data_IF_350484496682
#
_entry.id   IF_350484496682
#
_cell.length_a   1.000
_cell.length_b   1.000
_cell.length_c   1.000
_cell.angle_alpha   90.00
_cell.angle_beta   90.00
_cell.angle_gamma   90.00
#
_symmetry.space_group_name_H-M   'P 1'
#
loop_
_entity.id
_entity.type
_entity.pdbx_description
1 polymer ?
#
# COMPACT_ATOMS: atom_id res chain seq x y z
N UNK A 1 -10.33 -3.33 -32.77
CA UNK A 1 -11.26 -3.19 -31.53
C UNK A 1 -9.71 -2.06 -31.24
N UNK A 2 -9.93 -0.91 -30.95
CA UNK A 2 -8.37 -0.39 -30.76
C UNK A 2 -8.61 -0.33 -28.77
N UNK A 3 -6.87 -0.81 -28.55
CA UNK A 3 -6.51 -1.69 -27.19
C UNK A 3 -6.14 0.12 -26.45
N UNK A 4 -6.15 0.99 -26.52
CA UNK A 4 -6.26 2.04 -26.30
C UNK A 4 -7.44 2.40 -24.45
N UNK A 5 -6.98 2.75 -23.63
CA UNK A 5 -7.85 3.31 -22.72
C UNK A 5 -8.09 4.66 -23.25
N UNK A 6 -9.39 4.83 -22.97
CA UNK A 6 -9.44 6.47 -23.79
C UNK A 6 -9.12 6.82 -22.70
N UNK A 7 -8.57 8.80 -22.94
CA UNK A 7 -7.68 9.22 -22.10
C UNK A 7 -9.05 10.06 -21.45
N UNK A 8 -10.41 9.86 -21.56
CA UNK A 8 -11.51 10.03 -20.58
C UNK A 8 -11.38 8.76 -19.82
N UNK A 9 -11.31 7.73 -19.54
CA UNK A 9 -10.86 6.88 -18.72
C UNK A 9 -9.73 6.89 -17.60
N UNK A 10 -9.06 8.21 -18.02
CA UNK A 10 -8.08 8.62 -16.98
C UNK A 10 -8.07 9.76 -16.24
N UNK A 11 -9.58 10.66 -16.55
CA UNK A 11 -10.03 11.82 -16.17
C UNK A 11 -11.41 11.06 -15.18
N UNK A 12 -12.05 10.41 -15.22
CA UNK A 12 -12.97 9.59 -14.88
C UNK A 12 -12.96 8.80 -13.26
N UNK A 13 -11.55 8.40 -13.01
CA UNK A 13 -10.60 7.82 -11.83
C UNK A 13 -10.68 8.55 -10.63
N UNK A 14 -11.31 8.35 -9.85
CA UNK A 14 -11.38 8.85 -8.42
C UNK A 14 -10.18 8.93 -8.26
N UNK A 15 -9.56 10.30 -7.75
CA UNK A 15 -8.33 10.62 -7.55
C UNK A 15 -7.88 10.14 -5.92
N UNK A 16 -8.73 9.42 -5.23
CA UNK A 16 -8.62 8.56 -4.20
C UNK A 16 -8.24 7.49 -4.36
N UNK A 17 -7.71 6.99 -3.14
CA UNK A 17 -7.03 5.28 -3.36
C UNK A 17 -8.44 4.70 -2.41
N UNK A 18 -8.69 3.52 -3.39
CA UNK A 18 -10.50 3.08 -2.84
C UNK A 18 -10.36 2.01 -1.19
N UNK A 19 -8.88 2.43 -1.08
CA UNK A 19 -8.92 1.06 0.46
C UNK A 19 -8.48 2.23 1.88
N UNK A 20 -7.37 3.30 1.59
CA UNK A 20 -6.62 3.79 2.82
C UNK A 20 -7.55 5.48 2.18
N UNK A 21 -8.14 5.65 1.21
CA UNK A 21 -8.97 6.77 0.80
C UNK A 21 -7.87 8.27 0.71
N UNK A 22 -6.60 8.17 0.77
CA UNK A 22 -5.61 8.91 0.52
C UNK A 22 -5.86 9.76 -0.80
N UNK A 23 -5.42 10.96 -1.12
CA UNK A 23 -5.03 11.46 -2.66
C UNK A 23 -4.30 10.57 -3.21
N UNK A 24 -4.33 9.84 -3.96
CA UNK A 24 -3.48 8.82 -5.07
C UNK A 24 -4.29 9.04 -6.40
N UNK A 25 -3.95 10.00 -7.55
CA UNK A 25 -4.50 10.06 -8.81
C UNK A 25 -4.17 8.97 -9.45
N UNK A 26 -2.90 8.07 -9.80
CA UNK A 26 -2.22 7.16 -10.15
C UNK A 26 -2.28 5.49 -9.19
N UNK A 27 -3.69 5.74 -8.29
CA UNK A 27 -3.72 4.19 -7.86
C UNK A 27 -4.05 2.87 -8.65
N UNK A 28 -3.10 2.15 -8.95
CA UNK A 28 -3.69 0.82 -9.11
C UNK A 28 -2.96 -0.77 -8.96
N UNK A 29 -4.25 -1.20 -9.36
CA UNK A 29 -3.52 -2.92 -9.04
C UNK A 29 -2.32 -3.78 -9.82
N UNK A 30 -1.25 -4.05 -9.19
CA UNK A 30 -0.20 -4.48 -9.79
C UNK A 30 0.41 -5.57 -9.41
N UNK A 31 0.51 -7.00 -10.58
CA UNK A 31 0.43 -7.95 -10.41
C UNK A 31 1.92 -8.26 -9.54
N UNK A 32 1.87 -8.83 -8.60
CA UNK A 32 3.69 -9.05 -7.73
C UNK A 32 3.17 -9.95 -6.70
N UNK A 33 4.12 -11.21 -7.42
CA UNK A 33 4.23 -12.41 -6.42
C UNK A 33 3.09 -13.31 -6.85
N UNK A 34 2.61 -13.73 -7.80
CA UNK A 34 0.98 -13.80 -7.86
C UNK A 34 -0.07 -13.43 -7.30
N UNK A 35 0.25 -12.40 -6.63
CA UNK A 35 -0.73 -11.63 -5.50
C UNK A 35 -1.01 -10.19 -6.80
N UNK A 36 -2.27 -9.50 -6.49
CA UNK A 36 -2.67 -7.99 -6.77
C UNK A 36 -2.33 -7.10 -5.69
N UNK A 37 -1.38 -6.43 -5.95
CA UNK A 37 -1.17 -5.39 -5.13
C UNK A 37 -1.69 -4.07 -5.53
N UNK A 38 -2.37 -3.49 -4.30
CA UNK A 38 -2.67 -1.93 -4.78
C UNK A 38 -1.86 -1.16 -3.75
N UNK A 39 -1.13 -0.15 -5.13
CA UNK A 39 -0.60 0.82 -5.03
C UNK A 39 -1.29 2.08 -5.22
N UNK A 40 -0.41 3.14 -4.86
CA UNK A 40 -0.87 4.62 -5.17
C UNK A 40 0.57 5.16 -6.17
N UNK A 41 0.27 6.04 -7.15
CA UNK A 41 1.13 6.59 -8.23
C UNK A 41 2.03 5.37 -8.77
N UNK A 42 1.80 4.40 -8.50
CA UNK A 42 2.54 2.81 -9.23
C UNK A 42 4.08 2.30 -8.84
N UNK A 43 4.36 3.37 -7.43
CA UNK A 43 5.68 3.01 -6.30
C UNK A 43 5.19 2.89 -5.34
N UNK A 44 4.69 3.36 -4.65
CA UNK A 44 4.14 3.41 -3.41
C UNK A 44 2.86 2.26 -2.80
N UNK A 45 3.75 1.11 -2.12
CA UNK A 45 2.54 0.11 -1.83
C UNK A 45 1.57 0.94 -0.79
N UNK A 46 0.44 0.81 -1.24
CA UNK A 46 -1.65 1.10 -0.12
C UNK A 46 -0.83 0.54 1.40
N UNK A 47 -0.74 1.05 2.27
CA UNK A 47 -0.34 0.45 3.84
C UNK A 47 -2.40 -0.12 4.18
N UNK A 48 -3.19 -0.07 3.32
CA UNK A 48 -4.07 -0.61 3.86
C UNK A 48 -4.47 -1.94 2.72
N UNK A 49 -3.43 -2.02 1.88
CA UNK A 49 -3.84 -3.50 1.17
C UNK A 49 -3.59 -4.31 1.68
N UNK A 50 -4.00 -5.70 1.64
CA UNK A 50 -4.38 -6.74 2.53
C UNK A 50 -3.40 -7.61 2.02
N UNK A 51 -2.78 -7.54 0.95
CA UNK A 51 -1.49 -7.92 0.99
C UNK A 51 -0.23 -8.08 1.73
N UNK A 52 0.05 -6.72 1.98
CA UNK A 52 1.35 -6.04 2.07
C UNK A 52 0.84 -5.44 3.86
N UNK A 53 -0.53 -5.12 4.12
CA UNK A 53 -0.90 -5.99 6.06
C UNK A 53 -2.00 -5.38 6.09
N UNK A 54 -2.82 -5.80 6.64
CA UNK A 54 -3.71 -5.01 8.03
C UNK A 54 -2.71 -4.25 8.67
N UNK A 55 -2.98 -3.20 8.77
CA UNK A 55 -2.02 -2.42 9.87
C UNK A 55 -1.97 -3.01 11.00
N UNK A 56 -0.68 -3.45 11.17
CA UNK A 56 -0.22 -3.37 12.75
C UNK A 56 -1.26 -2.53 13.51
N UNK A 57 -2.13 -2.80 14.20
CA UNK A 57 -2.77 -2.09 14.93
C UNK A 57 -2.32 -1.66 15.99
N UNK A 58 -2.04 -0.56 16.20
CA UNK A 58 -1.09 -0.40 17.16
C UNK A 58 -1.36 -0.80 18.42
N UNK A 59 -0.43 -1.76 18.72
CA UNK A 59 -0.91 -2.90 19.87
C UNK A 59 -0.73 -2.39 21.12
N UNK A 60 -2.48 -2.10 21.33
CA UNK A 60 -2.98 -1.28 22.64
C UNK A 60 -2.26 -1.92 23.70
N UNK A 61 -1.18 -1.43 24.12
CA UNK A 61 -0.21 -1.55 25.59
C UNK A 61 0.01 -3.42 25.80
N UNK A 62 1.04 -3.56 24.97
CA UNK A 62 1.84 -4.57 25.18
C UNK A 62 3.15 -4.03 26.09
N UNK A 63 2.86 -3.92 27.54
CA UNK A 63 3.43 -3.84 29.00
C UNK A 63 5.31 -4.04 28.46
N UNK A 64 5.42 -2.73 28.53
CA UNK A 64 7.18 -2.92 28.27
C UNK A 64 8.21 -3.71 28.81
N UNK A 65 8.59 -4.71 28.05
CA UNK A 65 9.49 -5.70 27.69
C UNK A 65 10.95 -4.65 27.65
N UNK A 66 11.75 -4.87 28.77
CA UNK A 66 13.29 -4.33 27.92
C UNK A 66 13.80 -4.70 26.72
N UNK A 67 13.84 -4.05 25.59
CA UNK A 67 14.67 -4.53 24.39
C UNK A 67 15.98 -4.77 25.01
N UNK A 68 16.98 -5.84 25.35
CA UNK A 68 18.47 -5.90 25.05
C UNK A 68 18.87 -5.92 24.09
N UNK A 69 19.91 -4.38 23.70
CA UNK A 69 20.69 -4.36 22.67
C UNK A 69 22.03 -4.92 22.95
N UNK A 70 22.45 -5.92 22.57
CA UNK A 70 23.48 -6.77 22.50
C UNK A 70 24.50 -5.94 21.50
N UNK A 71 25.58 -5.09 21.54
CA UNK A 71 26.10 -4.58 20.82
C UNK A 71 27.65 -6.08 20.39
N UNK A 72 28.05 -5.78 19.17
CA UNK A 72 28.60 -7.22 18.80
C UNK A 72 30.04 -6.06 18.53
N UNK A 73 31.31 -6.15 19.34
CA UNK A 73 32.42 -5.66 19.53
C UNK A 73 33.76 -6.70 19.00
N UNK A 74 33.94 -7.05 17.93
CA UNK A 74 35.30 -7.59 17.31
C UNK A 74 36.00 -6.74 16.39
#
# INVERSE_FOLDING_TARGET
>A
MSLFPSCLDLLDRPATCPRCHAHAPGWVRIPMDGRNVLTHDGDLVCPADPTFGASVRPASALSPAPVVLVGVAA
#
